data_IF_743968693741
#
_entry.id   IF_743968693741
#
_cell.length_a   1.000
_cell.length_b   1.000
_cell.length_c   1.000
_cell.angle_alpha   90.00
_cell.angle_beta   90.00
_cell.angle_gamma   90.00
#
_symmetry.space_group_name_H-M   'P 1'
#
loop_
_entity.id
_entity.type
_entity.pdbx_description
1 polymer ?
#
# COMPACT_ATOMS: atom_id res chain seq x y z
N UNK A 1 15.31 -6.08 24.25
CA UNK A 1 15.19 -7.42 24.22
C UNK A 1 13.23 -7.72 23.55
N UNK A 2 13.71 -8.48 22.18
CA UNK A 2 12.70 -8.57 21.18
C UNK A 2 11.55 -9.48 22.40
N UNK A 3 10.42 -9.12 22.25
CA UNK A 3 9.46 -10.32 22.62
C UNK A 3 9.77 -11.65 21.82
N UNK A 4 10.03 -12.53 21.95
CA UNK A 4 10.19 -13.36 21.37
C UNK A 4 8.40 -14.19 21.19
N UNK A 5 7.71 -14.26 20.09
CA UNK A 5 6.27 -14.32 19.77
C UNK A 5 6.44 -16.24 20.00
N UNK A 6 6.40 -16.52 20.86
CA UNK A 6 6.23 -17.77 20.92
C UNK A 6 4.99 -17.94 20.66
N UNK A 7 4.75 -18.40 19.83
CA UNK A 7 3.47 -19.94 19.40
C UNK A 7 2.69 -18.92 19.10
N UNK A 8 1.87 -18.10 19.13
CA UNK A 8 0.43 -17.50 18.65
C UNK A 8 0.68 -17.61 17.04
N UNK A 9 -0.14 -18.64 16.78
CA UNK A 9 -0.03 -18.81 15.18
C UNK A 9 -0.98 -17.55 14.56
N UNK A 10 -0.59 -17.62 13.24
CA UNK A 10 -0.87 -16.38 12.91
C UNK A 10 -2.73 -16.42 12.73
N UNK A 11 -3.46 -17.70 12.61
CA UNK A 11 -4.47 -17.62 12.91
C UNK A 11 -5.00 -17.26 13.79
N UNK A 12 -4.30 -17.17 14.94
CA UNK A 12 -4.97 -16.73 16.35
C UNK A 12 -4.79 -15.17 16.30
N UNK A 13 -3.28 -14.56 15.56
CA UNK A 13 -3.45 -13.37 15.48
C UNK A 13 -4.51 -12.06 15.07
N UNK A 14 -4.45 -13.17 13.28
CA UNK A 14 -5.96 -12.62 12.55
C UNK A 14 -7.07 -12.63 13.35
N UNK A 15 -7.70 -14.27 14.21
CA UNK A 15 -8.88 -13.70 15.36
C UNK A 15 -8.73 -12.85 16.12
N UNK A 16 -7.78 -12.51 16.64
CA UNK A 16 -7.39 -11.24 17.71
C UNK A 16 -7.92 -9.65 17.12
N UNK A 17 -7.12 -9.81 15.53
CA UNK A 17 -7.42 -8.59 15.03
C UNK A 17 -8.70 -8.32 14.46
N UNK A 18 -9.52 -9.34 14.42
CA UNK A 18 -11.37 -9.46 13.93
C UNK A 18 -12.08 -9.50 15.02
N UNK A 19 -11.39 -9.61 16.78
CA UNK A 19 -12.00 -9.16 17.28
C UNK A 19 -12.22 -8.12 18.29
N UNK A 20 -10.46 -7.41 18.16
CA UNK A 20 -10.29 -6.05 18.60
C UNK A 20 -10.89 -5.18 17.46
N UNK A 21 -11.07 -5.09 16.15
CA UNK A 21 -11.74 -4.37 15.24
C UNK A 21 -12.86 -5.34 14.78
N UNK A 22 -13.90 -5.53 15.51
CA UNK A 22 -15.30 -6.21 15.09
C UNK A 22 -15.76 -5.18 13.56
N UNK A 23 -15.61 -4.26 13.28
CA UNK A 23 -16.17 -3.60 12.06
C UNK A 23 -15.36 -2.42 11.67
N UNK A 24 -15.44 -1.91 10.76
CA UNK A 24 -14.98 -0.13 10.20
C UNK A 24 -15.05 0.77 11.17
N UNK A 25 -15.81 1.46 11.87
CA UNK A 25 -15.54 2.27 12.61
C UNK A 25 -14.51 2.49 13.80
N UNK A 26 -14.34 0.78 14.27
CA UNK A 26 -13.25 0.57 15.23
C UNK A 26 -11.86 0.85 14.40
N UNK A 27 -11.71 0.19 13.47
CA UNK A 27 -10.59 -0.22 12.45
C UNK A 27 -10.23 1.29 12.26
N UNK A 28 -11.54 2.52 11.84
CA UNK A 28 -10.77 3.18 11.09
C UNK A 28 -10.63 4.23 12.14
N UNK A 29 -11.54 4.30 13.47
CA UNK A 29 -11.04 5.16 14.85
C UNK A 29 -9.54 5.03 14.93
N UNK A 30 -8.81 3.55 14.81
CA UNK A 30 -7.65 3.20 15.28
C UNK A 30 -6.63 3.88 14.30
N UNK A 31 -7.29 3.38 13.18
CA UNK A 31 -6.09 3.84 11.97
C UNK A 31 -6.05 5.55 12.23
N UNK A 32 -6.94 5.97 12.31
CA UNK A 32 -7.04 7.72 12.06
C UNK A 32 -6.02 8.34 13.16
N UNK A 33 -6.28 7.63 14.54
CA UNK A 33 -5.63 7.74 16.00
C UNK A 33 -3.98 7.43 15.88
N UNK A 34 -3.72 6.46 14.94
CA UNK A 34 -2.38 6.30 14.80
C UNK A 34 -1.23 7.35 13.66
N UNK A 35 -2.26 8.04 13.02
CA UNK A 35 -1.93 9.20 12.02
C UNK A 35 -2.22 10.56 13.01
N UNK A 36 -2.92 10.55 13.45
CA UNK A 36 -3.31 11.53 14.18
C UNK A 36 -1.53 12.39 14.96
N UNK A 37 -1.20 13.77 14.68
CA UNK A 37 0.22 14.20 15.02
C UNK A 37 1.35 14.11 14.25
N UNK A 38 1.24 12.98 13.15
CA UNK A 38 2.37 12.40 11.94
C UNK A 38 2.35 13.66 11.24
N UNK A 39 1.40 14.89 11.23
CA UNK A 39 2.01 16.09 10.19
C UNK A 39 3.20 16.71 10.37
N UNK A 40 4.25 16.51 11.29
CA UNK A 40 5.07 17.29 11.77
C UNK A 40 6.77 16.84 11.12
N UNK A 41 6.58 17.41 9.97
CA UNK A 41 8.23 17.87 9.27
C UNK A 41 8.35 18.69 8.08
N UNK A 42 7.27 19.71 7.92
CA UNK A 42 7.48 20.66 6.84
C UNK A 42 9.12 21.30 6.26
N UNK A 43 10.05 20.38 6.03
CA UNK A 43 10.85 21.21 5.74
C UNK A 43 10.70 22.20 3.96
N UNK A 44 10.56 23.24 4.67
CA UNK A 44 10.76 24.32 2.99
C UNK A 44 11.79 24.21 2.34
N UNK A 45 12.06 22.64 1.79
CA UNK A 45 13.18 23.24 0.92
C UNK A 45 12.75 22.79 -1.01
N UNK A 46 12.19 23.44 -1.56
CA UNK A 46 13.52 23.74 -2.97
C UNK A 46 13.16 22.95 -4.12
N UNK A 47 12.29 23.42 -4.94
CA UNK A 47 11.81 22.86 -6.42
C UNK A 47 10.61 21.62 -6.37
N UNK A 48 9.34 22.07 -6.86
CA UNK A 48 8.39 21.10 -7.30
C UNK A 48 8.87 19.70 -7.85
N UNK A 49 9.98 20.37 -8.66
CA UNK A 49 10.23 19.11 -9.99
C UNK A 49 10.48 17.99 -9.81
N UNK A 50 10.50 17.84 -8.39
CA UNK A 50 11.10 16.27 -8.07
C UNK A 50 10.15 15.58 -6.53
N UNK A 51 8.98 15.41 -6.86
CA UNK A 51 8.25 15.13 -6.24
C UNK A 51 7.11 14.15 -6.21
N UNK A 52 6.77 12.85 -6.27
CA UNK A 52 6.18 11.80 -6.48
C UNK A 52 5.36 11.78 -5.67
N UNK A 53 3.58 11.80 -5.37
CA UNK A 53 2.93 10.81 -4.82
C UNK A 53 1.98 9.78 -5.23
N UNK A 54 2.05 8.94 -4.24
CA UNK A 54 1.85 7.41 -4.19
C UNK A 54 0.55 6.99 -3.36
N UNK A 55 -0.54 5.89 -3.82
CA UNK A 55 -1.80 5.84 -3.05
C UNK A 55 -1.60 4.72 -2.52
N UNK A 56 -1.36 4.62 -1.12
CA UNK A 56 -1.89 3.21 -0.01
C UNK A 56 -2.74 3.19 -0.03
N UNK A 57 -3.39 2.50 -0.66
CA UNK A 57 -5.24 1.91 -0.72
C UNK A 57 -5.36 1.10 0.04
N UNK A 58 -5.93 1.33 1.03
CA UNK A 58 -6.94 0.50 1.75
C UNK A 58 -8.80 -0.07 1.33
N UNK A 59 -8.67 -0.55 0.38
CA UNK A 59 -9.37 -1.43 -0.25
C UNK A 59 -10.78 -1.66 0.42
N UNK A 60 -11.66 -1.45 0.66
CA UNK A 60 -12.87 -2.34 1.34
C UNK A 60 -14.35 -2.30 0.58
N UNK A 61 -14.91 -3.50 0.18
CA UNK A 61 -16.43 -3.19 0.19
C UNK A 61 -17.81 -2.46 1.09
N UNK A 62 -17.92 -1.72 0.24
CA UNK A 62 -19.74 -0.86 1.07
C UNK A 62 -20.45 -2.03 1.69
N UNK A 63 -20.32 -2.73 1.45
CA UNK A 63 -21.19 -4.56 2.14
C UNK A 63 -20.70 -4.65 3.40
N UNK A 64 -19.21 -4.85 3.21
CA UNK A 64 -18.64 -5.06 4.59
C UNK A 64 -19.05 -4.10 5.53
N UNK A 65 -18.96 -2.86 5.35
CA UNK A 65 -19.37 -1.82 6.73
C UNK A 65 -20.20 -1.71 6.42
N UNK A 66 -21.91 -1.72 5.31
CA UNK A 66 -23.67 -1.42 6.00
C UNK A 66 -23.73 -3.03 6.96
N UNK A 67 -23.26 -4.11 6.24
CA UNK A 67 -23.37 -4.64 7.35
C UNK A 67 -22.72 -5.56 8.47
N UNK A 68 -21.84 -4.54 9.17
CA UNK A 68 -21.03 -4.52 10.18
C UNK A 68 -20.23 -5.52 10.26
N UNK A 69 -19.28 -6.52 9.14
CA UNK A 69 -18.82 -7.82 9.34
C UNK A 69 -16.82 -7.32 9.48
N UNK A 70 -16.51 -8.29 10.23
CA UNK A 70 -15.32 -7.54 9.90
C UNK A 70 -14.42 -7.69 9.25
N UNK A 71 -13.80 -6.50 9.15
CA UNK A 71 -12.88 -5.56 7.98
C UNK A 71 -11.49 -6.30 7.73
N UNK A 72 -11.00 -6.85 8.49
CA UNK A 72 -9.22 -7.68 8.49
C UNK A 72 -9.10 -8.01 6.99
N UNK A 73 -9.82 -8.89 7.11
CA UNK A 73 -10.40 -10.18 6.66
C UNK A 73 -10.36 -9.84 4.53
N UNK A 74 -11.26 -8.50 4.75
CA UNK A 74 -11.80 -7.85 3.67
C UNK A 74 -11.38 -7.03 2.78
N UNK A 75 -9.55 -6.85 3.57
CA UNK A 75 -8.85 -5.22 3.38
C UNK A 75 -8.24 -5.83 2.19
N UNK A 76 -7.85 -4.98 1.06
CA UNK A 76 -7.39 -5.16 -0.09
C UNK A 76 -6.20 -4.21 -0.33
N UNK A 77 -5.07 -4.45 -1.03
CA UNK A 77 -4.32 -3.19 -1.50
C UNK A 77 -3.96 -3.73 -3.15
N UNK A 78 -4.20 -2.63 -3.79
CA UNK A 78 -4.15 -2.80 -5.45
C UNK A 78 -2.61 -2.14 -5.32
N UNK A 79 -1.74 -2.52 -6.03
CA UNK A 79 -0.78 -2.15 -6.90
C UNK A 79 -0.89 -2.39 -8.31
N UNK A 80 0.27 -2.35 -8.98
CA UNK A 80 0.15 -2.05 -10.48
C UNK A 80 1.53 -3.08 -10.81
N UNK A 81 2.08 -3.44 -11.56
CA UNK A 81 3.40 -3.94 -12.08
C UNK A 81 3.71 -3.30 -13.52
N UNK A 82 4.79 -2.16 -13.80
CA UNK A 82 5.16 -1.41 -14.93
C UNK A 82 5.61 -2.70 -15.44
N UNK A 83 5.20 -1.90 -16.81
CA UNK A 83 5.47 -2.77 -18.54
C UNK A 83 7.16 -3.41 -18.33
N UNK A 84 7.84 -4.39 -18.65
CA UNK A 84 8.82 -4.46 -18.69
C UNK A 84 9.70 -4.17 -20.05
N UNK A 85 9.10 -2.85 -21.05
CA UNK A 85 9.51 -2.20 -21.74
C UNK A 85 10.04 -1.13 -21.23
N UNK A 86 9.81 -0.66 -19.90
CA UNK A 86 10.16 0.65 -19.94
C UNK A 86 11.75 1.19 -19.23
N UNK A 87 11.99 1.98 -19.83
CA UNK A 87 13.27 2.53 -19.52
C UNK A 87 13.81 2.84 -18.04
N UNK A 88 12.76 2.83 -17.53
CA UNK A 88 12.69 3.01 -15.75
C UNK A 88 12.00 2.05 -14.98
N UNK A 89 12.82 1.22 -13.92
CA UNK A 89 11.76 0.29 -13.01
C UNK A 89 10.88 -0.46 -13.63
N UNK A 90 11.76 -1.44 -14.78
CA UNK A 90 10.47 -2.19 -15.91
C UNK A 90 10.40 -3.75 -15.08
N UNK A 91 8.81 -3.79 -14.85
CA UNK A 91 8.76 -5.27 -14.12
C UNK A 91 8.18 -5.03 -13.02
N UNK A 92 8.59 -3.93 -12.00
CA UNK A 92 8.20 -3.42 -10.71
C UNK A 92 6.95 -3.19 -10.14
N UNK A 93 6.88 -3.75 -9.29
CA UNK A 93 5.26 -3.52 -8.77
C UNK A 93 5.06 -2.41 -7.80
N UNK A 94 4.52 -1.51 -8.06
CA UNK A 94 4.43 -0.09 -7.35
C UNK A 94 2.97 0.02 -6.74
N UNK A 95 2.96 0.94 -6.10
CA UNK A 95 1.57 1.35 -5.22
C UNK A 95 1.39 2.32 -6.45
N UNK A 96 -0.16 2.43 -7.31
CA UNK A 96 -0.61 3.55 -8.08
C UNK A 96 0.04 4.79 -7.33
N UNK A 97 0.35 5.54 -8.60
CA UNK A 97 1.37 7.18 -8.29
C UNK A 97 2.47 7.36 -9.25
N UNK A 98 2.81 8.47 -9.19
CA UNK A 98 3.73 9.19 -10.37
C UNK A 98 3.91 10.90 -10.00
N UNK A 99 4.59 11.36 -10.44
CA UNK A 99 5.59 12.68 -10.40
C UNK A 99 4.26 13.67 -10.47
N UNK A 100 4.63 14.83 -9.35
CA UNK A 100 3.82 15.64 -9.64
C UNK A 100 3.62 16.16 -10.91
N UNK A 101 2.60 16.91 -11.50
CA UNK A 101 2.56 17.61 -12.35
C UNK A 101 1.35 19.39 -12.07
N UNK A 102 2.01 20.50 -13.17
CA UNK A 102 1.53 21.40 -13.11
C UNK A 102 0.03 21.58 -12.83
N UNK A 103 -0.81 20.53 -13.31
CA UNK A 103 -2.38 20.43 -13.16
C UNK A 103 -2.57 19.77 -11.75
N UNK A 104 -1.69 19.46 -10.70
CA UNK A 104 -2.06 19.34 -9.68
C UNK A 104 -2.31 19.82 -8.58
N UNK A 105 -1.57 21.32 -8.74
CA UNK A 105 -1.62 22.58 -8.41
C UNK A 105 -0.95 22.49 -7.15
N UNK A 106 0.20 22.22 -6.64
CA UNK A 106 1.32 21.21 -6.13
C UNK A 106 1.01 20.70 -4.96
N UNK A 107 -0.73 19.97 -5.08
CA UNK A 107 -1.09 19.18 -4.10
C UNK A 107 -0.67 17.97 -4.10
N UNK A 108 0.25 17.07 -3.46
CA UNK A 108 0.58 15.52 -3.60
C UNK A 108 -0.64 14.78 -3.05
N UNK A 109 -1.50 14.83 -2.72
CA UNK A 109 -2.90 14.01 -2.61
C UNK A 109 -3.77 14.12 -3.68
N UNK A 110 -3.44 15.61 -4.30
CA UNK A 110 -3.64 15.36 -5.69
C UNK A 110 -3.36 14.30 -7.39
N UNK A 111 -2.00 14.61 -7.32
CA UNK A 111 -0.96 13.91 -7.84
C UNK A 111 -1.17 12.64 -7.31
N UNK A 112 -1.59 12.08 -6.30
CA UNK A 112 -1.77 10.54 -6.17
C UNK A 112 -3.19 9.85 -6.65
N UNK A 113 -4.16 10.66 -6.43
CA UNK A 113 -5.41 10.23 -7.18
C UNK A 113 -5.32 10.75 -8.39
N UNK A 114 -4.55 11.39 -9.29
CA UNK A 114 -4.93 11.92 -10.60
C UNK A 114 -3.91 10.55 -11.12
N UNK A 115 -2.99 10.07 -10.98
CA UNK A 115 -2.32 8.74 -11.23
C UNK A 115 -2.92 7.48 -10.56
N UNK A 116 -3.40 7.59 -10.02
CA UNK A 116 -4.38 6.53 -9.70
C UNK A 116 -5.52 6.42 -10.80
N UNK A 117 -5.95 7.25 -10.87
CA UNK A 117 -7.24 7.38 -11.73
C UNK A 117 -6.89 6.83 -12.95
N UNK A 118 -5.74 7.52 -13.45
CA UNK A 118 -5.05 7.47 -14.97
C UNK A 118 -4.48 5.89 -15.14
N UNK A 119 -3.85 5.31 -13.94
CA UNK A 119 -3.18 3.97 -14.12
C UNK A 119 -4.50 2.67 -14.05
N UNK A 120 -4.79 3.07 -13.25
CA UNK A 120 -5.88 1.96 -12.85
C UNK A 120 -7.85 2.65 -12.96
N UNK A 121 -8.13 3.57 -13.00
CA UNK A 121 -9.20 4.19 -13.21
C UNK A 121 -9.67 4.24 -11.83
N UNK A 122 -9.62 4.26 -10.60
CA UNK A 122 -9.85 4.76 -9.86
C UNK A 122 -9.99 6.55 -9.29
N UNK A 123 -11.65 5.92 -8.83
CA UNK A 123 -12.78 6.67 -8.91
C UNK A 123 -12.18 7.81 -7.70
N UNK A 124 -12.43 9.00 -7.94
CA UNK A 124 -11.83 9.95 -6.20
C UNK A 124 -13.06 9.70 -5.49
N UNK A 125 -14.40 9.98 -5.91
CA UNK A 125 -15.24 9.55 -4.59
C UNK A 125 -15.12 8.16 -4.45
N UNK A 126 -14.14 7.40 -4.68
CA UNK A 126 -14.45 6.14 -3.61
C UNK A 126 -12.95 6.13 -2.83
N UNK A 127 -12.33 7.63 -3.21
CA UNK A 127 -11.07 7.67 -2.06
C UNK A 127 -11.78 8.41 -0.94
N UNK A 128 -11.11 7.96 0.54
CA UNK A 128 -11.52 8.55 1.58
C UNK A 128 -9.97 8.78 2.21
N UNK A 129 -9.12 10.33 2.25
CA UNK A 129 -8.07 10.43 2.63
C UNK A 129 -7.51 10.37 3.83
N UNK A 130 -6.64 9.72 4.43
CA UNK A 130 -6.37 9.60 6.03
C UNK A 130 -5.54 10.32 6.25
N UNK A 131 -4.21 10.34 5.69
CA UNK A 131 -3.08 10.82 6.25
C UNK A 131 -2.09 10.82 5.03
N UNK A 132 -0.71 11.30 5.27
CA UNK A 132 0.49 11.59 4.25
C UNK A 132 1.20 10.77 5.43
N UNK A 133 1.87 9.75 4.59
CA UNK A 133 3.51 8.49 5.92
C UNK A 133 4.08 9.83 5.36
N UNK A 134 5.89 9.64 5.82
CA UNK A 134 7.09 9.89 6.16
C UNK A 134 7.24 9.57 4.72
N UNK A 135 7.81 10.77 4.01
CA UNK A 135 8.44 10.88 3.00
C UNK A 135 9.73 9.85 2.30
N UNK A 136 10.38 8.94 1.57
CA UNK A 136 10.83 8.08 1.18
C UNK A 136 12.18 9.06 -0.02
N UNK A 137 12.95 8.53 -0.29
CA UNK A 137 14.12 8.98 -1.75
C UNK A 137 13.80 7.84 -2.31
N UNK A 138 13.45 7.62 -3.28
CA UNK A 138 13.97 6.73 -4.75
C UNK A 138 15.07 6.66 -5.05
N UNK A 139 15.81 5.43 -5.50
CA UNK A 139 17.17 5.43 -6.24
C UNK A 139 17.59 6.63 -7.27
N UNK A 140 16.94 7.11 -7.60
CA UNK A 140 16.74 7.92 -9.11
C UNK A 140 16.70 9.90 -7.71
N UNK A 141 16.53 9.68 -6.46
CA UNK A 141 16.41 11.09 -5.87
C UNK A 141 15.14 11.67 -5.79
N UNK A 142 13.85 10.93 -5.65
CA UNK A 142 12.53 11.22 -6.11
C UNK A 142 12.18 11.60 -4.62
N UNK A 143 11.57 12.66 -4.10
CA UNK A 143 10.82 12.28 -3.21
C UNK A 143 9.71 11.81 -3.62
N UNK A 144 9.19 10.40 -2.54
CA UNK A 144 8.25 9.87 -2.84
C UNK A 144 7.19 10.04 -1.74
N UNK A 145 5.98 10.68 -1.78
CA UNK A 145 5.27 10.98 -0.25
C UNK A 145 3.96 9.96 -0.62
N UNK A 146 4.11 8.66 0.19
CA UNK A 146 2.69 7.96 0.25
C UNK A 146 1.62 8.37 1.08
N UNK A 147 0.49 8.26 0.35
CA UNK A 147 -1.38 9.08 0.73
C UNK A 147 -2.01 7.97 1.37
N UNK A 148 -1.92 7.94 2.67
CA UNK A 148 -3.24 6.77 3.38
C UNK A 148 -4.64 6.96 3.04
N UNK A 149 -5.08 6.30 2.18
CA UNK A 149 -6.25 6.27 1.99
C UNK A 149 -6.89 4.97 2.25
N UNK A 150 -8.52 5.49 2.19
CA UNK A 150 -9.59 3.92 2.17
C UNK A 150 -9.81 4.04 0.92
N UNK A 151 -10.38 3.27 0.38
CA UNK A 151 -11.00 2.62 -1.02
C UNK A 151 -12.44 2.76 -0.78
N UNK A 152 -13.50 2.96 -0.86
CA UNK A 152 -14.89 1.51 -0.33
C UNK A 152 -15.53 2.05 -1.67
N UNK A 153 -15.98 0.54 -2.30
CA UNK A 153 -16.22 0.09 -3.25
C UNK A 153 -17.39 -0.75 -3.14
N UNK A 154 -18.56 -0.83 -4.22
CA UNK A 154 -19.67 -0.99 -4.30
C UNK A 154 -19.18 -2.63 -5.38
N UNK A 155 -18.86 -3.69 -4.47
CA UNK A 155 -18.18 -4.82 -5.15
C UNK A 155 -19.10 -5.83 -4.97
N UNK A 156 -20.01 -5.95 -3.39
CA UNK A 156 -20.65 -6.60 -2.71
C UNK A 156 -20.04 -7.18 -1.82
N UNK A 157 -20.56 -8.08 -0.78
CA UNK A 157 -19.70 -9.20 0.31
C UNK A 157 -19.15 -10.25 -0.45
N UNK A 158 -19.85 -10.92 -1.42
CA UNK A 158 -19.27 -12.24 -1.42
C UNK A 158 -18.28 -11.88 -2.95
N UNK A 159 -17.48 -12.96 -2.85
CA UNK A 159 -16.47 -12.87 -3.98
C UNK A 159 -15.54 -11.35 -3.90
N UNK A 160 -15.13 -10.56 -3.18
CA UNK A 160 -14.98 -9.34 -2.98
C UNK A 160 -13.46 -9.30 -3.88
N UNK A 161 -12.91 -10.29 -3.77
CA UNK A 161 -11.14 -10.35 -4.49
C UNK A 161 -11.21 -10.39 -5.89
N UNK A 162 -12.36 -11.31 -6.76
CA UNK A 162 -12.81 -11.66 -7.94
C UNK A 162 -13.69 -10.37 -8.51
N UNK A 163 -14.46 -9.73 -8.02
CA UNK A 163 -15.17 -8.67 -8.19
C UNK A 163 -13.91 -7.20 -8.16
N UNK A 164 -13.13 -7.07 -7.26
CA UNK A 164 -12.32 -6.20 -7.55
C UNK A 164 -11.16 -6.69 -8.45
N UNK A 165 -10.84 -7.26 -9.07
CA UNK A 165 -10.05 -8.04 -9.84
C UNK A 165 -10.29 -7.40 -11.31
N UNK A 166 -12.19 -8.11 -11.54
CA UNK A 166 -12.85 -7.72 -12.77
C UNK A 166 -12.81 -6.13 -13.05
N UNK A 167 -12.98 -5.25 -11.86
CA UNK A 167 -13.25 -3.78 -11.70
C UNK A 167 -11.85 -2.93 -12.27
N UNK A 168 -10.84 -3.55 -12.02
CA UNK A 168 -9.42 -2.76 -12.13
C UNK A 168 -8.56 -3.71 -13.34
N UNK A 169 -8.27 -2.60 -14.02
CA UNK A 169 -7.54 -2.80 -15.24
C UNK A 169 -6.21 -1.69 -15.30
N UNK A 170 -5.11 -2.23 -15.99
CA UNK A 170 -4.15 -1.29 -16.51
C UNK A 170 -4.79 -0.49 -17.86
N UNK A 171 -4.56 0.78 -17.22
CA UNK A 171 -5.35 1.64 -18.37
C UNK A 171 -4.33 2.03 -19.07
N UNK A 172 -2.69 2.48 -19.07
CA UNK A 172 -2.26 3.23 -19.73
C UNK A 172 -0.78 1.41 -20.09
N UNK A 173 -0.19 2.50 -21.28
CA UNK A 173 0.90 1.62 -21.86
C UNK A 173 2.53 1.28 -20.82
N UNK A 174 2.42 2.33 -19.69
CA UNK A 174 3.22 2.29 -18.44
C UNK A 174 2.96 0.84 -17.18
N UNK A 175 1.83 0.46 -17.41
CA UNK A 175 1.10 -0.60 -16.22
C UNK A 175 0.53 -1.65 -17.25
N UNK A 176 1.30 -2.71 -16.73
CA UNK A 176 0.98 -4.03 -17.75
C UNK A 176 -0.17 -4.95 -16.73
N UNK A 177 -0.30 -5.11 -15.52
CA UNK A 177 -1.12 -5.80 -15.10
C UNK A 177 -1.35 -5.04 -13.52
N UNK A 178 -3.07 -5.15 -13.18
CA UNK A 178 -3.22 -4.88 -11.80
C UNK A 178 -3.00 -5.87 -10.66
N UNK A 179 -2.53 -5.86 -9.81
CA UNK A 179 -2.16 -6.71 -8.52
C UNK A 179 -2.76 -6.31 -7.64
N UNK A 180 -3.59 -7.54 -6.66
CA UNK A 180 -4.27 -7.04 -5.46
C UNK A 180 -4.02 -8.34 -4.68
N UNK A 181 -3.74 -7.58 -3.27
CA UNK A 181 -3.42 -8.42 -2.39
C UNK A 181 -3.73 -8.50 -1.10
N UNK A 182 -4.86 -9.44 -0.68
CA UNK A 182 -5.30 -9.29 0.71
C UNK A 182 -4.26 -8.94 1.70
N UNK A 183 -4.61 -7.64 2.67
CA UNK A 183 -4.21 -7.64 3.65
C UNK A 183 -3.72 -8.04 4.93
N UNK A 184 -4.74 -9.30 5.22
CA UNK A 184 -3.92 -10.61 5.92
C UNK A 184 -2.81 -11.43 5.18
N UNK A 185 -2.40 -11.26 3.95
CA UNK A 185 -1.54 -11.87 3.65
C UNK A 185 -0.26 -11.13 3.68
N UNK A 186 0.01 -10.00 3.97
CA UNK A 186 0.80 -8.99 3.91
C UNK A 186 1.04 -9.03 5.34
N UNK A 187 0.06 -9.17 6.48
CA UNK A 187 0.16 -9.33 8.03
C UNK A 187 0.62 -10.46 8.64
N UNK A 188 1.20 -11.60 7.25
CA UNK A 188 1.52 -12.86 7.58
C UNK A 188 3.07 -13.14 7.74
N UNK A 189 3.70 -12.72 8.71
CA UNK A 189 5.23 -13.01 8.70
C UNK A 189 5.40 -14.18 7.80
N UNK A 190 4.89 -15.20 7.82
CA UNK A 190 5.76 -15.88 6.50
C UNK A 190 5.66 -15.92 5.30
N UNK A 191 5.26 -14.90 4.95
CA UNK A 191 5.07 -14.02 3.82
C UNK A 191 6.09 -12.80 3.55
N UNK A 192 6.65 -12.43 4.57
CA UNK A 192 7.57 -11.40 4.94
C UNK A 192 9.15 -11.80 4.78
N UNK A 193 10.24 -10.99 4.52
CA UNK A 193 11.44 -11.63 5.28
C UNK A 193 12.29 -10.37 4.32
N UNK A 194 13.69 -10.07 5.30
CA UNK A 194 15.11 -9.14 4.66
C UNK A 194 15.71 -10.10 3.29
N UNK A 195 15.88 -9.82 2.75
CA UNK A 195 17.17 -10.09 2.01
C UNK A 195 18.47 -9.14 1.70
N UNK A 196 19.39 -9.33 1.38
CA UNK A 196 20.73 -9.22 0.97
C UNK A 196 20.62 -8.45 -0.17
N UNK A 197 20.36 -7.43 -0.97
CA UNK A 197 21.09 -7.14 -2.31
C UNK A 197 22.25 -6.33 -2.55
N UNK A 198 22.84 -6.56 -3.35
CA UNK A 198 23.96 -5.80 -4.21
C UNK A 198 23.41 -5.02 -5.30
N UNK A 199 24.05 -3.53 -4.98
CA UNK A 199 23.48 -2.57 -5.94
C UNK A 199 24.13 -2.67 -6.96
N UNK A 200 24.10 -1.21 -7.86
CA UNK A 200 24.78 -1.21 -9.35
C UNK A 200 26.35 -0.79 -8.85
N UNK A 201 26.69 -0.08 -7.59
CA UNK A 201 27.65 0.36 -7.38
C UNK A 201 28.32 -0.65 -6.32
N UNK A 202 28.21 -2.38 -6.28
CA UNK A 202 28.61 -2.94 -5.21
C UNK A 202 28.31 -2.57 -3.54
N UNK A 203 27.29 -2.01 -2.98
CA UNK A 203 27.32 -1.81 -1.72
C UNK A 203 26.09 -2.81 -1.64
N UNK A 204 26.32 -3.43 -0.49
CA UNK A 204 25.00 -4.45 0.00
C UNK A 204 23.83 -3.59 1.25
N UNK A 205 23.18 -3.73 0.22
CA UNK A 205 21.59 -3.26 1.23
C UNK A 205 20.84 -4.18 1.18
N UNK A 206 20.15 -3.75 2.90
CA UNK A 206 19.06 -4.93 2.61
C UNK A 206 17.65 -4.08 2.24
N UNK A 207 16.84 -5.26 1.95
CA UNK A 207 15.48 -4.32 1.52
C UNK A 207 14.22 -5.29 1.95
N UNK A 208 13.14 -5.32 2.18
CA UNK A 208 11.94 -5.67 2.43
C UNK A 208 11.46 -6.23 1.38
N UNK A 209 10.72 -7.39 1.30
CA UNK A 209 10.28 -8.46 0.40
C UNK A 209 9.58 -9.12 0.83
N UNK A 210 7.83 -8.79 0.55
CA UNK A 210 6.81 -9.87 0.18
C UNK A 210 6.77 -10.80 -0.66
N UNK A 211 6.01 -12.14 -0.29
CA UNK A 211 6.00 -13.20 -1.35
C UNK A 211 4.60 -12.98 -1.77
N UNK A 212 4.80 -12.60 -3.19
CA UNK A 212 3.07 -12.64 -3.49
C UNK A 212 2.65 -13.67 -4.87
N UNK A 213 3.39 -14.72 -4.79
CA UNK A 213 3.21 -15.77 -6.37
C UNK A 213 2.38 -16.27 -6.31
N UNK A 214 1.29 -16.41 -5.48
CA UNK A 214 -0.01 -16.38 -5.14
C UNK A 214 -1.19 -15.42 -6.25
N UNK A 215 -0.58 -14.12 -6.42
CA UNK A 215 -1.39 -13.00 -6.98
C UNK A 215 -0.82 -12.79 -8.08
N UNK A 216 0.83 -12.73 -8.00
CA UNK A 216 1.53 -12.88 -9.48
C UNK A 216 2.74 -13.29 -9.59
N UNK A 217 2.33 -14.29 -10.60
CA UNK A 217 3.49 -15.53 -10.96
C UNK A 217 4.55 -14.93 -10.85
N UNK A 218 5.75 -15.80 -10.12
CA UNK A 218 7.10 -15.63 -10.12
C UNK A 218 7.39 -14.22 -9.96
N UNK A 219 6.93 -13.64 -8.96
CA UNK A 219 6.83 -11.95 -8.66
C UNK A 219 6.99 -11.70 -7.56
N UNK A 220 7.70 -10.95 -6.09
CA UNK A 220 7.72 -10.32 -5.11
C UNK A 220 7.29 -8.83 -5.13
N UNK A 221 7.13 -8.38 -4.34
CA UNK A 221 6.73 -7.15 -3.53
C UNK A 221 8.15 -6.52 -3.22
N UNK A 222 8.88 -5.88 -3.77
CA UNK A 222 10.13 -5.29 -2.78
C UNK A 222 10.38 -4.33 -2.87
N UNK A 223 11.57 -3.53 -2.80
CA UNK A 223 12.32 -2.43 -2.63
C UNK A 223 11.10 -1.37 -2.03
N UNK A 224 10.86 0.43 -2.86
CA UNK A 224 10.56 1.29 -2.04
C UNK A 224 8.84 0.92 -1.40
N UNK A 225 8.34 0.26 -2.77
CA UNK A 225 7.12 -0.02 -2.19
C UNK A 225 6.70 -1.49 -1.07
N UNK A 226 7.38 -2.42 -0.78
CA UNK A 226 7.48 -3.01 0.02
C UNK A 226 8.07 -2.50 1.41
N UNK A 227 8.99 -1.01 1.59
CA UNK A 227 9.27 -0.32 2.47
C UNK A 227 8.30 0.43 3.07
N UNK A 228 7.56 0.60 2.15
CA UNK A 228 5.85 1.57 2.51
C UNK A 228 5.03 0.88 3.19
N UNK A 229 4.73 0.03 2.73
CA UNK A 229 3.84 -1.58 3.09
C UNK A 229 4.25 -1.98 4.43
N UNK A 230 5.50 -2.15 4.46
CA UNK A 230 6.11 -2.72 5.83
C UNK A 230 6.30 -1.57 6.89
N UNK A 231 6.08 -0.50 6.69
CA UNK A 231 6.09 0.87 7.36
C UNK A 231 4.75 1.10 8.14
N UNK A 232 3.65 1.02 6.89
CA UNK A 232 2.13 1.22 7.35
C UNK A 232 1.66 -0.08 8.03
N UNK A 233 2.07 -1.47 7.84
CA UNK A 233 2.06 -2.35 8.25
C UNK A 233 2.65 -2.04 10.58
N UNK A 234 3.72 -1.28 10.69
CA UNK A 234 4.37 -1.47 11.70
C UNK A 234 3.28 -0.40 12.83
N UNK A 235 3.37 0.72 12.08
CA UNK A 235 2.61 1.78 12.67
C UNK A 235 1.23 1.40 12.81
N UNK A 236 0.34 0.65 12.41
CA UNK A 236 -1.12 0.27 11.96
C UNK A 236 -1.36 -1.16 13.04
N UNK A 237 -0.52 -2.31 13.25
CA UNK A 237 -1.03 -3.35 13.26
C UNK A 237 0.22 -4.11 14.59
N UNK A 238 1.12 -3.79 14.58
CA UNK A 238 2.38 -3.87 15.78
C UNK A 238 3.45 -3.92 15.38
N UNK A 239 4.43 -2.70 15.79
CA UNK A 239 5.90 -2.77 15.26
C UNK A 239 6.33 -3.98 15.48
N UNK A 240 6.35 -5.28 16.13
CA UNK A 240 7.15 -6.35 16.17
C UNK A 240 6.70 -7.52 15.11
N UNK A 241 5.20 -7.31 14.49
CA UNK A 241 4.43 -8.24 13.74
C UNK A 241 5.74 -9.00 12.89
N UNK A 242 6.29 -7.94 12.19
CA UNK A 242 7.13 -8.56 10.90
C UNK A 242 8.31 -7.95 10.82
N UNK A 243 9.61 -8.82 12.07
CA UNK A 243 10.83 -8.67 12.54
C UNK A 243 11.37 -9.46 12.09
#
# INVERSE_FOLDING_TARGET
MGKVYTLISIDNYLAKLDMKYSNFDELNKHILKVFDGINDDFEKSQTFENKAGVLVNLVLSAEIIKNKLPPIKNIFLIFERRAENLSKHPGQISFPGGLISEIDNGSIVNTAIREANEELGINEKNIIIISEMKKYFSSSNIQVVPIICWMIEDVGKDNVYDNLKAKYYPRTPESEETIIIPLIHLLNPKNYMRKKIVDKNNKVRITNVFKIEEFVKNKELWGLSAAITKNFIDLVFDDNLLS
#
